data_IF_780127187616
#
_entry.id   IF_780127187616
#
_cell.length_a   1.000
_cell.length_b   1.000
_cell.length_c   1.000
_cell.angle_alpha   90.00
_cell.angle_beta   90.00
_cell.angle_gamma   90.00
#
_symmetry.space_group_name_H-M   'P 1'
#
loop_
_entity.id
_entity.type
_entity.pdbx_description
1 polymer ?
#
# COMPACT_ATOMS: atom_id res chain seq x y z
N UNK A 1 5.37 13.45 37.06
CA UNK A 1 3.92 13.49 38.37
C UNK A 1 4.55 11.99 39.42
N UNK A 2 4.55 12.47 40.71
CA UNK A 2 5.02 11.14 41.71
C UNK A 2 3.99 10.24 41.85
N UNK A 3 4.42 9.06 41.89
CA UNK A 3 3.07 8.05 41.93
C UNK A 3 3.19 8.04 43.47
N UNK A 4 2.34 8.56 44.37
CA UNK A 4 2.03 8.48 46.13
C UNK A 4 1.94 7.33 46.48
N UNK A 5 1.10 6.56 46.02
CA UNK A 5 1.00 5.50 46.68
C UNK A 5 1.45 4.66 46.39
N UNK A 6 2.85 4.15 45.69
CA UNK A 6 3.78 3.24 45.67
C UNK A 6 5.11 3.73 46.03
N UNK A 7 5.15 5.38 46.36
CA UNK A 7 6.51 6.35 46.95
C UNK A 7 5.90 6.08 48.71
N UNK A 8 4.51 5.70 49.07
CA UNK A 8 4.51 5.97 50.35
C UNK A 8 4.70 4.27 51.42
N UNK A 9 5.36 3.54 49.83
CA UNK A 9 5.82 2.05 50.62
C UNK A 9 7.02 2.13 51.25
N UNK A 10 8.17 2.65 50.76
CA UNK A 10 9.68 2.86 50.80
C UNK A 10 10.47 4.17 50.89
N UNK A 11 11.49 4.62 50.46
CA UNK A 11 12.19 5.43 50.73
C UNK A 11 12.49 6.09 49.51
N UNK A 12 12.01 4.91 48.43
CA UNK A 12 12.22 5.89 46.59
C UNK A 12 10.99 5.96 46.74
N UNK A 13 11.17 7.35 46.22
CA UNK A 13 10.32 7.77 44.94
C UNK A 13 10.10 7.54 43.61
N UNK A 14 8.47 7.17 43.25
CA UNK A 14 8.34 6.44 41.62
C UNK A 14 7.91 7.31 41.33
N UNK A 15 8.08 8.15 40.26
CA UNK A 15 8.18 9.04 39.58
C UNK A 15 7.29 8.19 37.98
N UNK A 16 5.75 8.43 37.90
CA UNK A 16 5.01 7.89 36.98
C UNK A 16 5.77 8.40 35.34
N UNK A 17 6.90 7.75 34.32
CA UNK A 17 6.63 8.18 33.15
C UNK A 17 5.18 8.01 32.36
N UNK A 18 5.18 8.88 31.88
CA UNK A 18 4.13 8.63 30.58
C UNK A 18 5.07 9.16 29.33
N UNK A 19 5.55 7.68 28.81
CA UNK A 19 5.88 7.88 27.79
C UNK A 19 4.31 8.55 26.82
N UNK A 20 5.10 9.91 26.17
CA UNK A 20 4.11 10.35 25.37
C UNK A 20 4.33 9.48 23.94
N UNK A 21 3.45 8.72 23.97
CA UNK A 21 3.15 8.55 22.05
C UNK A 21 2.66 9.22 21.47
N UNK A 22 3.65 10.04 20.91
CA UNK A 22 2.60 11.04 19.68
C UNK A 22 2.04 10.09 18.91
N UNK A 23 0.70 9.87 18.85
CA UNK A 23 0.31 9.36 17.34
C UNK A 23 0.21 9.95 16.27
N UNK A 24 0.71 9.35 15.39
CA UNK A 24 1.12 8.84 14.39
C UNK A 24 -0.06 9.36 13.32
N UNK A 25 -0.21 10.28 12.18
CA UNK A 25 -1.14 9.93 11.10
C UNK A 25 -0.19 9.19 10.11
N UNK A 26 -1.29 8.49 9.50
CA UNK A 26 -1.31 7.81 8.71
C UNK A 26 -2.26 7.57 6.93
N UNK A 27 -1.77 7.66 6.05
CA UNK A 27 -2.82 7.93 5.47
C UNK A 27 -2.39 6.44 3.99
N UNK A 28 -3.81 6.54 3.23
CA UNK A 28 -3.88 5.01 2.86
C UNK A 28 -4.21 5.72 1.31
N UNK A 29 -3.77 4.98 0.28
CA UNK A 29 -4.19 4.70 -0.91
C UNK A 29 -4.22 3.57 -1.48
N UNK A 30 -4.93 3.06 -1.87
CA UNK A 30 -5.15 1.77 -2.96
C UNK A 30 -6.04 2.22 -4.23
N UNK A 31 -4.89 1.83 -4.93
CA UNK A 31 -5.32 1.67 -6.24
C UNK A 31 -6.53 1.13 -6.83
N UNK A 32 -8.02 1.62 -7.11
CA UNK A 32 -9.20 1.19 -7.94
C UNK A 32 -9.09 0.90 -8.56
N UNK A 33 -8.17 1.04 -9.80
CA UNK A 33 -8.05 1.29 -11.21
C UNK A 33 -8.21 -0.32 -11.91
N UNK A 34 -8.98 -0.28 -12.81
CA UNK A 34 -9.51 -1.66 -13.57
C UNK A 34 -8.22 -2.75 -13.82
N UNK A 35 -7.37 -2.26 -13.94
CA UNK A 35 -5.92 -3.07 -13.62
C UNK A 35 -5.55 -4.07 -12.59
N UNK A 36 -6.46 -3.58 -11.57
CA UNK A 36 -6.37 -4.39 -10.32
C UNK A 36 -7.55 -5.43 -10.04
N UNK A 37 -8.54 -5.42 -10.63
CA UNK A 37 -9.76 -6.72 -10.76
C UNK A 37 -8.77 -7.76 -11.25
N UNK A 38 -7.51 -7.98 -11.54
CA UNK A 38 -7.53 -9.41 -12.52
C UNK A 38 -7.01 -10.33 -11.31
N UNK A 39 -7.82 -11.21 -12.08
CA UNK A 39 -6.63 -12.83 -11.16
C UNK A 39 -6.69 -13.50 -12.43
N UNK A 40 -5.28 -14.29 -12.13
CA UNK A 40 -5.10 -15.69 -13.28
C UNK A 40 -6.06 -17.14 -13.54
N UNK A 41 -6.91 -16.96 -11.93
CA UNK A 41 -7.12 -18.12 -11.32
C UNK A 41 -8.40 -17.71 -10.34
N UNK A 42 -9.89 -18.70 -11.02
CA UNK A 42 -10.65 -18.41 -9.68
C UNK A 42 -10.21 -18.48 -8.49
N UNK A 43 -9.38 -19.43 -8.23
CA UNK A 43 -9.28 -20.12 -6.99
C UNK A 43 -8.18 -19.09 -6.09
N UNK A 44 -7.93 -17.62 -6.87
CA UNK A 44 -7.12 -16.80 -6.27
C UNK A 44 -8.10 -15.38 -6.47
N UNK A 45 -7.64 -14.40 -5.47
CA UNK A 45 -7.88 -13.77 -5.02
C UNK A 45 -7.95 -12.22 -6.15
N UNK A 46 -8.55 -11.07 -6.60
CA UNK A 46 -8.59 -10.35 -7.45
C UNK A 46 -7.07 -9.57 -6.47
N UNK A 47 -6.39 -8.98 -7.39
CA UNK A 47 -5.36 -8.34 -6.72
C UNK A 47 -6.01 -6.58 -6.06
N UNK A 48 -7.28 -6.51 -6.45
CA UNK A 48 -7.89 -5.06 -5.74
C UNK A 48 -8.41 -5.73 -4.18
N UNK A 49 -8.93 -6.99 -4.26
CA UNK A 49 -9.69 -7.65 -2.76
C UNK A 49 -8.60 -7.78 -1.88
N UNK A 50 -7.04 -8.17 -2.45
CA UNK A 50 -5.85 -8.43 -1.76
C UNK A 50 -5.35 -7.10 -1.21
N UNK A 51 -5.41 -5.99 -2.05
CA UNK A 51 -5.04 -4.82 -1.93
C UNK A 51 -6.19 -4.25 -0.53
N UNK A 52 -7.32 -4.45 -0.36
CA UNK A 52 -8.02 -3.40 0.56
C UNK A 52 -8.17 -4.75 1.77
N UNK A 53 -7.90 -5.57 1.79
CA UNK A 53 -7.94 -6.53 2.65
C UNK A 53 -6.35 -6.30 3.01
N UNK A 54 -5.29 -6.23 2.53
CA UNK A 54 -4.34 -5.48 3.79
C UNK A 54 -4.15 -4.27 4.12
N UNK A 55 -4.59 -3.71 3.27
CA UNK A 55 -5.11 -2.32 3.65
C UNK A 55 -6.04 -1.79 5.33
N UNK A 56 -7.04 -2.50 4.81
CA UNK A 56 -7.90 -2.72 6.32
C UNK A 56 -6.90 -3.47 7.22
N UNK A 57 -6.42 -4.15 7.37
CA UNK A 57 -5.93 -5.43 8.27
C UNK A 57 -4.79 -4.28 8.74
N UNK A 58 -3.77 -3.68 8.04
CA UNK A 58 -2.96 -2.65 8.62
C UNK A 58 -3.42 -1.90 9.26
N UNK A 59 -5.18 -1.49 8.62
CA UNK A 59 -5.66 0.21 9.34
C UNK A 59 -5.87 -0.79 10.54
N UNK A 60 -6.36 -1.70 10.92
CA UNK A 60 -6.70 -2.25 12.33
C UNK A 60 -5.67 -2.15 13.46
N UNK A 61 -4.68 -2.41 13.29
CA UNK A 61 -3.34 -2.92 13.86
C UNK A 61 -2.95 -0.90 14.07
N UNK A 62 -2.82 -0.24 13.21
CA UNK A 62 -2.65 0.97 13.40
C UNK A 62 -3.68 1.87 14.34
N UNK A 63 -4.79 1.42 14.13
CA UNK A 63 -6.09 2.02 14.85
C UNK A 63 -5.67 1.69 16.55
N UNK A 64 -5.82 0.32 16.44
CA UNK A 64 -5.36 -0.40 17.98
C UNK A 64 -4.19 -0.05 18.49
N UNK A 65 -2.87 0.70 17.77
CA UNK A 65 -2.19 0.82 18.16
C UNK A 65 -2.19 2.63 18.65
N UNK A 66 -3.48 3.34 18.60
CA UNK A 66 -3.68 4.39 18.74
C UNK A 66 -3.12 5.32 17.76
N UNK A 67 -3.03 5.26 16.52
CA UNK A 67 -2.34 5.74 15.33
C UNK A 67 -3.79 6.68 14.78
N UNK A 68 -4.00 7.40 13.75
CA UNK A 68 -4.96 7.87 13.03
C UNK A 68 -5.08 7.93 11.78
N UNK A 69 -6.01 7.12 10.81
CA UNK A 69 -5.37 6.65 9.73
C UNK A 69 -6.78 6.95 8.75
N UNK A 70 -6.44 7.46 7.97
CA UNK A 70 -8.02 7.87 6.60
C UNK A 70 -7.05 7.87 5.12
N UNK A 71 -7.80 8.16 4.41
CA UNK A 71 -7.43 8.25 2.54
C UNK A 71 -6.69 9.51 2.42
N UNK A 72 -5.92 9.48 1.13
CA UNK A 72 -5.47 10.54 0.51
C UNK A 72 -6.37 11.18 -0.26
N UNK A 73 -6.18 12.40 -0.79
CA UNK A 73 -7.17 12.56 -1.08
C UNK A 73 -8.06 14.08 -0.60
N UNK A 74 -8.46 13.45 0.45
CA UNK A 74 -9.44 14.16 1.50
C UNK A 74 -10.85 13.74 1.97
N UNK A 75 -11.35 12.56 0.68
CA UNK A 75 -12.29 12.34 1.01
C UNK A 75 -12.69 11.90 2.43
N UNK A 76 -12.05 11.07 2.98
CA UNK A 76 -11.73 10.38 4.44
C UNK A 76 -10.69 10.73 5.51
N UNK A 77 -10.80 11.63 6.02
CA UNK A 77 -9.59 12.26 6.89
C UNK A 77 -9.31 11.23 7.92
N UNK A 78 -8.12 11.62 8.40
CA UNK A 78 -7.49 10.69 9.38
C UNK A 78 -8.40 10.99 11.12
N UNK A 79 -8.73 9.58 11.26
CA UNK A 79 -9.23 9.67 12.34
C UNK A 79 -9.00 8.02 13.24
N UNK A 80 -9.08 8.30 14.84
CA UNK A 80 -8.94 7.17 15.50
C UNK A 80 -10.00 6.35 15.72
N UNK A 81 -10.40 5.10 16.34
CA UNK A 81 -11.24 3.98 16.71
C UNK A 81 -11.91 3.29 15.25
N UNK A 82 -12.77 2.11 15.82
CA UNK A 82 -13.14 1.05 15.09
C UNK A 82 -14.62 1.71 14.15
N UNK A 83 -14.87 3.15 14.54
CA UNK A 83 -16.17 3.60 13.43
C UNK A 83 -15.25 4.24 12.21
N UNK A 84 -13.93 4.51 12.56
CA UNK A 84 -13.07 4.61 10.95
C UNK A 84 -12.94 3.41 9.94
N UNK A 85 -12.43 2.20 10.79
CA UNK A 85 -12.32 1.31 10.15
C UNK A 85 -13.48 0.50 8.92
N UNK A 86 -14.59 0.83 9.52
CA UNK A 86 -15.91 0.66 9.19
C UNK A 86 -16.25 1.65 7.79
N UNK A 87 -16.08 3.04 8.12
CA UNK A 87 -15.88 4.10 7.14
C UNK A 87 -15.29 3.81 5.70
N UNK A 88 -13.50 3.26 6.49
CA UNK A 88 -12.56 2.80 5.30
C UNK A 88 -13.06 1.99 5.17
N UNK A 89 -13.65 0.62 4.82
CA UNK A 89 -14.19 -0.35 4.28
C UNK A 89 -14.94 -0.48 3.29
N UNK A 90 -15.83 0.80 3.42
CA UNK A 90 -16.99 1.38 2.61
C UNK A 90 -15.90 2.16 1.66
N UNK A 91 -15.54 2.92 1.87
CA UNK A 91 -15.12 3.72 0.89
C UNK A 91 -14.11 3.65 -0.13
N UNK A 92 -13.19 2.15 0.41
CA UNK A 92 -12.18 1.25 -0.07
C UNK A 92 -13.18 0.71 -1.28
N UNK A 93 -14.58 0.19 -1.20
CA UNK A 93 -15.39 -1.01 -2.24
C UNK A 93 -15.77 -0.46 -3.31
N UNK A 94 -15.56 0.64 -3.46
CA UNK A 94 -16.06 1.84 -5.15
C UNK A 94 -14.43 1.54 -5.97
N UNK A 95 -14.72 1.13 -6.94
CA UNK A 95 -14.05 0.70 -8.02
C UNK A 95 -13.79 2.22 -9.11
N UNK A 96 -13.30 2.40 -9.92
CA UNK A 96 -13.00 3.13 -10.78
C UNK A 96 -12.97 2.67 -12.18
N UNK A 97 -13.75 3.26 -12.95
CA UNK A 97 -13.88 2.35 -14.41
C UNK A 97 -12.60 2.98 -15.11
N UNK A 98 -11.21 3.39 -14.62
CA UNK A 98 -9.92 3.88 -14.96
C UNK A 98 -8.98 2.41 -15.40
N UNK A 99 -8.20 2.03 -15.98
CA UNK A 99 -7.00 1.11 -16.46
C UNK A 99 -6.12 1.30 -15.32
N UNK A 100 -5.61 2.29 -14.91
CA UNK A 100 -4.75 2.70 -13.87
C UNK A 100 -5.51 4.41 -12.94
N UNK A 101 -5.64 3.82 -11.52
CA UNK A 101 -5.99 4.69 -10.83
C UNK A 101 -4.82 5.68 -10.58
N UNK A 102 -4.13 6.90 -10.46
CA UNK A 102 -3.63 7.58 -10.18
C UNK A 102 -3.47 7.96 -8.72
N UNK A 103 -2.16 7.87 -8.13
CA UNK A 103 -2.38 8.19 -6.35
C UNK A 103 -2.71 9.98 -6.24
N UNK A 104 -3.71 9.66 -5.42
CA UNK A 104 -4.13 10.97 -4.86
C UNK A 104 -3.04 11.62 -4.01
N UNK A 105 -2.48 12.55 -4.13
CA UNK A 105 -1.48 13.13 -2.84
C UNK A 105 -1.93 14.30 -2.96
N UNK A 106 -3.37 14.77 -2.49
CA UNK A 106 -4.08 15.64 -1.71
C UNK A 106 -4.11 15.32 -0.62
N UNK A 107 -4.66 16.36 0.42
CA UNK A 107 -4.39 16.49 1.92
C UNK A 107 -3.49 15.37 2.69
N UNK A 108 -2.68 15.17 2.39
CA UNK A 108 -1.25 14.11 2.96
C UNK A 108 -0.58 15.66 3.81
N UNK A 109 -0.89 15.28 5.00
CA UNK A 109 -0.35 16.01 6.38
C UNK A 109 1.21 15.92 6.55
N UNK A 110 1.99 16.98 6.64
CA UNK A 110 3.23 17.41 7.08
C UNK A 110 3.78 16.24 8.37
N UNK A 111 4.85 15.43 7.57
CA UNK A 111 5.22 14.22 8.48
C UNK A 111 4.59 13.27 8.83
N UNK A 112 3.52 12.78 8.02
CA UNK A 112 2.78 11.99 8.31
C UNK A 112 3.16 10.52 7.77
N UNK A 113 3.27 9.58 7.76
CA UNK A 113 2.97 8.23 7.15
C UNK A 113 1.99 7.67 6.20
N UNK A 114 2.28 7.14 5.01
CA UNK A 114 1.49 6.82 3.89
C UNK A 114 1.64 5.43 3.51
N UNK A 115 0.69 4.65 3.33
CA UNK A 115 0.42 3.34 2.60
C UNK A 115 -0.06 3.32 0.89
N UNK A 116 0.81 2.70 0.45
CA UNK A 116 0.38 2.84 -1.30
C UNK A 116 0.49 1.54 -1.56
N UNK A 117 -0.99 0.87 -2.37
CA UNK A 117 -0.84 -0.12 -2.87
C UNK A 117 -1.03 -0.09 -4.15
N UNK A 118 -0.92 -0.69 -4.72
CA UNK A 118 -1.09 -1.23 -6.37
C UNK A 118 -0.20 -2.04 -7.19
N UNK A 119 -1.00 -2.49 -8.25
CA UNK A 119 0.35 -3.29 -9.24
C UNK A 119 1.37 -1.88 -9.74
N UNK A 120 1.50 -0.94 -9.71
CA UNK A 120 2.07 -0.27 -10.04
C UNK A 120 2.72 -0.07 -12.42
N UNK A 121 1.71 -0.87 -12.18
CA UNK A 121 1.82 -1.61 -13.65
C UNK A 121 1.26 0.01 -14.93
N UNK A 122 0.91 0.69 -13.68
CA UNK A 122 0.57 2.19 -15.39
C UNK A 122 1.42 3.02 -15.36
N UNK A 123 1.25 4.43 -15.83
CA UNK A 123 2.37 5.14 -16.39
C UNK A 123 3.06 5.68 -14.93
N UNK A 124 4.26 5.87 -14.98
CA UNK A 124 5.12 6.19 -13.87
C UNK A 124 4.89 7.80 -13.23
N UNK A 125 4.94 8.32 -14.57
CA UNK A 125 4.72 10.02 -13.81
C UNK A 125 4.06 10.44 -12.74
N UNK A 126 2.73 10.04 -12.67
CA UNK A 126 1.77 10.27 -11.64
C UNK A 126 2.26 10.27 -10.36
N UNK A 127 3.01 8.41 -10.13
CA UNK A 127 3.42 8.22 -8.88
C UNK A 127 4.81 8.77 -8.82
N UNK A 128 5.64 9.61 -9.27
CA UNK A 128 6.77 9.93 -9.50
C UNK A 128 6.40 11.54 -8.43
N UNK A 129 5.43 12.27 -9.04
CA UNK A 129 5.26 13.17 -8.99
C UNK A 129 4.73 13.02 -7.17
N UNK A 130 4.11 12.09 -6.83
CA UNK A 130 3.03 12.11 -5.76
C UNK A 130 4.22 11.34 -4.90
N UNK A 131 5.01 11.01 -4.88
CA UNK A 131 6.32 10.33 -3.82
C UNK A 131 7.44 11.72 -3.89
N UNK A 132 7.32 12.55 -4.38
CA UNK A 132 8.21 13.75 -4.67
C UNK A 132 7.68 14.99 -3.73
N UNK A 133 5.99 14.95 -4.44
CA UNK A 133 5.23 16.03 -3.22
C UNK A 133 4.77 15.02 -1.74
N UNK A 134 5.18 14.07 -1.16
CA UNK A 134 4.99 13.73 -0.36
C UNK A 134 6.60 13.53 0.48
N UNK A 135 7.62 13.55 0.19
CA UNK A 135 8.93 13.83 0.30
C UNK A 135 9.29 15.30 0.84
N UNK A 136 8.99 16.06 0.07
CA UNK A 136 9.09 17.42 0.35
C UNK A 136 8.12 17.88 1.57
N UNK A 137 7.03 16.97 1.25
CA UNK A 137 6.27 17.40 2.85
C UNK A 137 6.46 16.75 4.18
N UNK A 138 7.93 16.03 3.71
CA UNK A 138 8.15 15.15 4.77
C UNK A 138 7.86 13.86 5.37
N UNK A 139 6.38 13.21 4.75
CA UNK A 139 6.02 12.11 4.43
C UNK A 139 6.60 11.22 4.06
N UNK A 140 6.55 9.48 5.22
CA UNK A 140 7.51 8.90 5.06
C UNK A 140 6.48 7.83 4.63
N UNK A 141 6.95 6.27 3.78
CA UNK A 141 5.97 5.21 3.81
C UNK A 141 6.40 4.23 3.08
N UNK A 142 5.11 4.00 2.92
CA UNK A 142 5.56 2.49 2.05
C UNK A 142 4.62 2.05 0.52
N UNK A 143 5.41 1.68 -0.40
CA UNK A 143 4.72 1.47 -1.35
C UNK A 143 4.84 -0.18 -1.37
N UNK A 144 3.17 -1.13 -1.22
CA UNK A 144 3.32 -2.44 -1.59
C UNK A 144 3.01 -2.65 -2.89
N UNK A 145 3.59 -3.00 -4.07
CA UNK A 145 3.29 -3.83 -5.52
C UNK A 145 2.98 -5.49 -5.21
N UNK A 146 1.26 -4.96 -5.30
CA UNK A 146 0.43 -6.48 -5.44
C UNK A 146 0.43 -6.77 -6.79
N UNK A 147 0.93 -8.03 -7.38
CA UNK A 147 0.63 -8.76 -8.54
C UNK A 147 0.23 -10.08 -8.44
N UNK A 148 -0.18 -10.83 -9.51
CA UNK A 148 -0.79 -11.94 -9.70
C UNK A 148 0.44 -12.92 -9.85
N UNK A 149 0.06 -14.08 -9.22
CA UNK A 149 1.55 -15.40 -9.83
C UNK A 149 1.59 -14.72 -11.46
N UNK A 150 0.56 -14.94 -12.32
CA UNK A 150 0.81 -15.48 -13.68
C UNK A 150 1.53 -14.15 -14.71
N UNK A 151 1.43 -12.96 -13.81
CA UNK A 151 1.98 -11.58 -14.11
C UNK A 151 3.34 -11.83 -13.80
N UNK A 152 4.05 -12.45 -12.43
CA UNK A 152 5.46 -12.64 -12.18
C UNK A 152 6.02 -13.24 -13.30
N UNK A 153 5.52 -14.83 -13.72
CA UNK A 153 5.70 -16.17 -14.05
C UNK A 153 5.38 -16.15 -15.47
N UNK A 154 4.35 -15.07 -15.93
CA UNK A 154 4.44 -15.03 -17.42
C UNK A 154 4.13 -16.43 -18.08
N UNK A 155 3.24 -17.05 -17.54
CA UNK A 155 2.95 -18.62 -17.90
C UNK A 155 2.91 -18.70 -19.20
N UNK A 156 2.35 -17.85 -19.92
CA UNK A 156 1.93 -18.25 -21.34
C UNK A 156 2.29 -18.42 -22.61
N UNK A 157 1.91 -19.27 -23.30
CA UNK A 157 2.43 -19.85 -24.47
C UNK A 157 1.78 -20.39 -25.78
N UNK A 158 2.41 -20.05 -26.62
CA UNK A 158 1.09 -20.33 -28.23
C UNK A 158 0.43 -18.72 -28.55
N UNK A 159 -0.69 -19.50 -28.85
CA UNK A 159 -1.50 -18.18 -29.84
C UNK A 159 -2.55 -17.75 -28.04
N UNK A 160 -2.10 -16.73 -27.97
CA UNK A 160 -2.54 -15.53 -26.31
C UNK A 160 -3.05 -14.30 -27.16
N UNK A 161 -4.51 -13.90 -26.95
CA UNK A 161 -4.64 -12.72 -26.57
C UNK A 161 -4.79 -11.97 -25.36
N UNK A 162 -3.85 -11.49 -25.42
CA UNK A 162 -4.05 -10.06 -24.27
C UNK A 162 -5.23 -8.55 -24.72
N UNK A 163 -5.90 -8.96 -23.77
CA UNK A 163 -7.34 -7.64 -23.61
C UNK A 163 -6.87 -6.82 -22.31
N UNK A 164 -6.87 -5.50 -22.62
CA UNK A 164 -7.11 -4.61 -21.22
C UNK A 164 -8.62 -5.01 -20.60
N UNK A 165 -8.51 -4.94 -19.49
CA UNK A 165 -9.67 -5.06 -19.09
C UNK A 165 -10.95 -4.15 -18.66
N UNK A 166 -10.80 -2.87 -19.78
CA UNK A 166 -11.43 -2.08 -19.94
C UNK A 166 -12.15 -2.55 -21.82
N UNK A 167 -11.45 -3.57 -22.41
CA UNK A 167 -11.81 -4.27 -23.47
C UNK A 167 -10.71 -3.05 -24.61
N UNK A 168 -10.59 -1.34 -24.46
CA UNK A 168 -9.78 -0.34 -25.33
C UNK A 168 -8.67 -0.86 -25.76
N UNK A 169 -7.70 -1.87 -25.60
CA UNK A 169 -6.35 -2.32 -25.98
C UNK A 169 -6.48 -3.87 -26.19
N UNK A 170 -6.39 -4.61 -27.23
CA UNK A 170 -6.39 -5.78 -27.36
C UNK A 170 -5.06 -6.24 -28.33
N UNK A 171 -4.28 -7.04 -27.64
CA UNK A 171 -2.79 -7.65 -28.25
C UNK A 171 -3.08 -8.85 -28.64
N UNK A 172 -3.05 -9.48 -29.94
CA UNK A 172 -3.37 -10.75 -30.16
C UNK A 172 -1.34 -11.35 -30.48
N UNK A 173 -1.05 -11.95 -30.04
CA UNK A 173 0.14 -13.10 -30.82
C UNK A 173 -0.21 -14.36 -30.98
N UNK A 174 0.62 -15.09 -32.27
CA UNK A 174 1.17 -16.19 -32.47
C UNK A 174 1.84 -17.12 -31.19
N UNK A 175 2.83 -16.12 -30.63
CA UNK A 175 4.01 -16.89 -30.14
C UNK A 175 3.93 -16.04 -28.71
N UNK A 176 3.29 -16.76 -27.54
CA UNK A 176 3.65 -15.45 -26.37
C UNK A 176 4.64 -15.62 -25.62
N UNK A 177 5.44 -16.58 -25.52
CA UNK A 177 6.63 -17.01 -25.23
C UNK A 177 7.99 -16.37 -25.47
N UNK A 178 7.54 -15.40 -26.91
CA UNK A 178 8.58 -14.77 -27.52
C UNK A 178 8.11 -13.10 -26.76
N UNK A 179 7.17 -13.21 -26.09
CA UNK A 179 6.73 -11.91 -25.49
C UNK A 179 7.41 -12.02 -24.06
N UNK A 180 7.66 -13.39 -23.18
CA UNK A 180 7.95 -13.44 -22.06
C UNK A 180 9.23 -13.17 -21.69
N UNK A 181 10.72 -13.01 -22.24
CA UNK A 181 11.83 -12.44 -21.88
C UNK A 181 11.55 -10.86 -22.02
N UNK A 182 11.05 -10.21 -22.92
CA UNK A 182 11.15 -8.61 -22.95
C UNK A 182 9.65 -8.23 -21.77
N UNK A 183 9.18 -9.08 -21.65
CA UNK A 183 7.78 -8.86 -20.48
C UNK A 183 8.07 -8.82 -18.83
N UNK A 184 9.45 -10.04 -18.67
CA UNK A 184 10.06 -10.02 -17.87
C UNK A 184 11.43 -8.98 -17.36
N UNK A 185 12.00 -8.54 -18.64
CA UNK A 185 12.88 -7.46 -18.21
C UNK A 185 12.29 -6.60 -18.01
N UNK A 186 11.26 -5.99 -18.53
CA UNK A 186 10.43 -4.22 -18.55
C UNK A 186 9.95 -4.43 -16.77
N UNK A 187 9.30 -5.62 -16.33
CA UNK A 187 8.89 -5.94 -15.27
C UNK A 187 10.00 -5.66 -14.15
N UNK A 188 11.14 -6.32 -13.98
CA UNK A 188 12.33 -5.94 -13.49
C UNK A 188 12.62 -4.58 -13.80
N UNK A 189 12.89 -4.09 -15.08
CA UNK A 189 13.07 -2.65 -14.66
C UNK A 189 12.46 -1.38 -13.75
N UNK A 190 10.85 -1.82 -14.24
CA UNK A 190 9.97 -1.11 -13.25
C UNK A 190 10.10 -1.17 -11.99
N UNK A 191 10.36 -2.89 -11.46
CA UNK A 191 10.75 -2.87 -9.86
C UNK A 191 12.02 -1.60 -9.51
N UNK A 192 12.91 -1.59 -9.77
CA UNK A 192 14.01 -0.69 -10.30
C UNK A 192 13.83 0.31 -9.82
N UNK A 193 13.28 1.01 -11.13
CA UNK A 193 12.64 2.70 -10.94
C UNK A 193 12.01 2.49 -9.75
N UNK A 194 10.56 1.60 -9.38
CA UNK A 194 10.15 1.72 -7.74
C UNK A 194 10.71 2.18 -6.75
N UNK A 195 11.88 0.51 -6.93
CA UNK A 195 13.14 0.89 -5.56
C UNK A 195 14.01 1.76 -5.42
N UNK A 196 14.37 2.75 -6.53
CA UNK A 196 15.53 3.92 -6.49
C UNK A 196 14.12 4.87 -6.00
N UNK A 197 12.98 5.25 -6.16
CA UNK A 197 11.89 6.31 -6.30
C UNK A 197 11.70 6.57 -4.91
N UNK A 198 11.42 5.06 -3.99
CA UNK A 198 10.99 5.04 -2.61
C UNK A 198 12.26 5.56 -2.03
N UNK A 199 13.35 4.96 -2.41
CA UNK A 199 15.02 5.28 -1.35
C UNK A 199 15.30 6.82 -1.69
N UNK A 200 15.07 7.23 -2.75
CA UNK A 200 15.01 9.06 -2.77
C UNK A 200 14.17 9.63 -2.17
N UNK A 201 12.88 9.11 -1.76
CA UNK A 201 11.87 9.26 -1.58
C UNK A 201 11.60 9.16 1.00
N UNK A 202 12.94 8.49 0.82
CA UNK A 202 12.60 8.15 2.13
C UNK A 202 11.84 7.13 2.28
N UNK A 203 11.21 6.37 1.61
CA UNK A 203 9.98 5.35 1.45
C UNK A 203 10.44 3.92 1.30
N UNK A 204 9.92 2.50 1.67
CA UNK A 204 10.11 1.17 1.61
C UNK A 204 9.13 0.97 0.49
N UNK A 205 9.81 0.12 -0.34
CA UNK A 205 9.12 -0.59 -1.61
C UNK A 205 9.15 -2.31 -0.49
N UNK A 206 7.88 -2.85 -0.94
CA UNK A 206 7.43 -4.50 -0.71
C UNK A 206 6.89 -4.94 -2.32
N UNK A 207 6.85 -6.11 -2.11
CA UNK A 207 6.38 -7.24 -3.35
C UNK A 207 5.54 -7.98 -2.31
N UNK A 208 4.45 -8.45 -3.21
CA UNK A 208 3.75 -9.47 -2.81
C UNK A 208 2.89 -10.18 -3.42
N UNK A 209 2.49 -11.23 -4.02
CA UNK A 209 1.37 -11.81 -4.90
C UNK A 209 0.27 -12.52 -4.39
N UNK A 210 -0.77 -12.52 -5.13
CA UNK A 210 -2.07 -13.16 -4.44
C UNK A 210 -2.37 -14.48 -4.71
N UNK A 211 -1.34 -15.03 -5.02
CA UNK A 211 -0.57 -16.43 -4.83
C UNK A 211 -0.08 -17.07 -2.89
N UNK A 212 0.37 -15.83 -2.57
CA UNK A 212 0.91 -16.00 -1.11
C UNK A 212 0.28 -15.46 0.09
N UNK A 213 0.24 -16.19 1.54
CA UNK A 213 -0.41 -15.69 2.43
C UNK A 213 -0.81 -14.23 2.62
N UNK A 214 -2.08 -13.20 2.82
CA UNK A 214 -1.95 -12.08 3.11
C UNK A 214 -1.04 -11.92 4.41
N UNK A 215 -0.95 -12.70 5.31
CA UNK A 215 -0.40 -12.65 6.37
C UNK A 215 1.26 -12.14 6.29
N UNK A 216 1.56 -12.52 5.51
CA UNK A 216 3.32 -12.25 5.39
C UNK A 216 3.36 -10.95 4.96
N UNK A 217 2.49 -10.79 3.81
CA UNK A 217 2.60 -8.91 3.37
C UNK A 217 2.22 -8.35 4.49
N UNK A 218 1.64 -8.48 5.16
CA UNK A 218 0.93 -7.79 6.58
C UNK A 218 1.79 -7.60 7.46
N UNK A 219 2.68 -8.81 8.08
CA UNK A 219 4.05 -8.77 9.07
C UNK A 219 4.94 -7.35 8.61
N UNK A 220 5.04 -7.77 7.27
CA UNK A 220 5.81 -6.94 6.65
C UNK A 220 5.93 -5.44 6.55
N UNK A 221 4.33 -5.16 6.25
CA UNK A 221 3.92 -4.13 6.27
C UNK A 221 3.86 -3.29 8.09
N UNK A 222 3.46 -3.90 8.90
CA UNK A 222 3.85 -3.82 10.28
C UNK A 222 4.67 -3.17 10.77
N UNK A 223 6.12 -3.76 10.52
CA UNK A 223 7.37 -3.82 10.40
C UNK A 223 7.95 -2.56 9.12
N UNK A 224 7.81 -2.46 8.44
CA UNK A 224 8.47 -1.25 7.58
C UNK A 224 7.38 0.30 7.86
N UNK A 225 6.35 0.03 8.62
CA UNK A 225 5.26 1.21 8.82
C UNK A 225 6.31 1.66 10.08
N UNK A 226 6.42 0.81 10.96
CA UNK A 226 6.91 0.90 12.30
C UNK A 226 8.80 1.51 12.30
N UNK A 227 8.99 1.13 11.11
CA UNK A 227 10.83 1.45 10.96
C UNK A 227 10.76 2.85 10.24
N UNK A 228 9.66 3.62 9.91
CA UNK A 228 9.47 4.95 8.95
C UNK A 228 9.76 5.50 10.47
N UNK A 229 9.24 5.34 11.61
CA UNK A 229 9.76 6.71 12.79
C UNK A 229 10.78 7.61 12.65
N UNK A 230 10.76 8.65 12.76
CA UNK A 230 11.85 9.72 12.39
C UNK A 230 13.35 9.29 13.12
#
# INVERSE_FOLDING_TARGET
MIDHRRSARGDIQFVREREWQISQTVHLWVDTGASMRFASSPELPQKAERARLLALAASVLMVQGGERVGLTGGSLPPRRGNVQILRLAEALSDDEEQDYAPPNDRALIPHARALFISDFLGPSEPMEQALSKAAARGVRGVLLQVLDPAEEAFPFSGRTLFESINGGVTHETLKASALQERYLDRLAERRTVLERLCREAGWRFGQHHTGDPAQTALMWLYHALERTAP
#
